data_IF_505819285093
#
_entry.id   IF_505819285093
#
_cell.length_a   1.000
_cell.length_b   1.000
_cell.length_c   1.000
_cell.angle_alpha   90.00
_cell.angle_beta   90.00
_cell.angle_gamma   90.00
#
_symmetry.space_group_name_H-M   'P 1'
#
loop_
_entity.id
_entity.type
_entity.pdbx_description
1 polymer ?
#
# COMPACT_ATOMS: atom_id res chain seq x y z
N UNK A 1 2.66 4.62 20.00
CA UNK A 1 1.85 5.10 20.54
C UNK A 1 0.48 3.83 20.55
N UNK A 2 -0.20 3.74 21.56
CA UNK A 2 -1.50 2.89 21.92
C UNK A 2 -2.70 2.93 20.69
N UNK A 3 -2.91 2.09 19.70
CA UNK A 3 -4.18 1.99 18.92
C UNK A 3 -4.96 1.21 19.08
N UNK A 4 -6.75 1.62 18.81
CA UNK A 4 -7.82 0.78 19.37
C UNK A 4 -7.48 -0.05 18.11
N UNK A 5 -7.41 0.09 17.09
CA UNK A 5 -8.10 -0.82 15.35
C UNK A 5 -6.62 -0.79 14.67
N UNK A 6 -5.48 -0.52 15.06
CA UNK A 6 -4.63 -1.22 14.57
C UNK A 6 -3.59 -1.51 15.35
N UNK A 7 -2.79 -2.55 14.88
CA UNK A 7 -1.48 -3.12 15.98
C UNK A 7 -0.44 -3.13 14.69
N UNK A 8 0.92 -2.39 15.70
CA UNK A 8 2.25 -2.48 14.97
C UNK A 8 3.08 -4.12 15.84
N UNK A 9 3.61 -4.80 14.81
CA UNK A 9 4.40 -5.24 14.94
C UNK A 9 5.99 -5.21 14.22
N UNK A 10 6.75 -5.80 15.20
CA UNK A 10 8.05 -6.15 14.14
C UNK A 10 8.63 -7.41 13.75
N UNK A 11 8.93 -7.77 12.71
CA UNK A 11 10.05 -9.00 12.37
C UNK A 11 11.61 -8.72 11.87
N UNK A 12 12.40 -8.53 12.63
CA UNK A 12 13.17 -8.11 12.14
C UNK A 12 13.53 -6.60 11.72
N UNK A 13 13.84 -6.32 10.10
CA UNK A 13 13.95 -5.02 9.97
C UNK A 13 12.66 -4.72 9.15
N UNK A 14 11.38 -5.62 9.05
CA UNK A 14 10.47 -5.44 8.85
C UNK A 14 9.20 -5.18 9.60
N UNK A 15 8.18 -3.55 9.38
CA UNK A 15 7.17 -3.12 10.61
C UNK A 15 5.88 -3.69 9.80
N UNK A 16 4.75 -4.58 10.49
CA UNK A 16 3.82 -4.89 10.38
C UNK A 16 2.93 -4.29 10.56
N UNK A 17 2.06 -3.87 10.00
CA UNK A 17 0.84 -3.18 10.45
C UNK A 17 -0.43 -4.07 10.12
N UNK A 18 -1.52 -4.17 11.33
CA UNK A 18 -2.59 -4.94 10.65
C UNK A 18 -3.74 -3.91 11.51
N UNK A 19 -4.65 -4.21 10.92
CA UNK A 19 -5.80 -3.91 10.46
C UNK A 19 -6.82 -4.67 11.57
N UNK A 20 -7.37 -4.34 12.71
CA UNK A 20 -7.71 -4.84 13.90
C UNK A 20 -9.08 -4.61 14.43
N UNK A 21 -9.59 -4.66 13.63
CA UNK A 21 -11.41 -4.64 14.10
C UNK A 21 -11.74 -5.72 13.18
N UNK A 22 -11.79 -7.47 13.26
CA UNK A 22 -12.32 -8.08 12.85
C UNK A 22 -13.59 -8.68 12.92
N UNK A 23 -13.93 -8.31 14.01
CA UNK A 23 -15.88 -8.51 14.10
C UNK A 23 -16.71 -7.36 13.52
N UNK A 24 -15.93 -6.59 13.11
CA UNK A 24 -16.84 -5.65 11.45
C UNK A 24 -16.09 -5.80 10.29
N UNK A 25 -14.68 -6.74 9.84
CA UNK A 25 -14.53 -6.93 8.86
C UNK A 25 -13.30 -6.00 8.07
N UNK A 26 -13.08 -4.93 9.66
CA UNK A 26 -11.85 -3.94 9.54
C UNK A 26 -12.26 -2.98 8.31
N UNK A 27 -14.12 -2.86 8.76
CA UNK A 27 -14.41 -1.86 8.22
C UNK A 27 -14.30 -0.32 8.52
N UNK A 28 -13.94 0.84 7.91
CA UNK A 28 -13.40 1.87 8.44
C UNK A 28 -13.58 3.28 8.98
N UNK A 29 -13.58 3.12 9.90
CA UNK A 29 -14.07 4.33 10.87
C UNK A 29 -13.29 5.21 10.25
N UNK A 30 -13.92 6.97 11.35
CA UNK A 30 -12.93 8.51 10.56
C UNK A 30 -11.53 7.65 11.95
N UNK A 31 -12.24 7.19 12.95
CA UNK A 31 -10.77 6.76 14.18
C UNK A 31 -9.90 5.94 13.31
N UNK A 32 -10.37 4.62 13.33
CA UNK A 32 -9.06 3.85 12.63
C UNK A 32 -8.77 4.36 11.17
N UNK A 33 -8.72 5.34 10.26
CA UNK A 33 -8.42 5.62 9.32
C UNK A 33 -7.09 6.58 9.48
N UNK A 34 -7.24 7.45 10.79
CA UNK A 34 -6.43 7.89 11.65
C UNK A 34 -5.07 7.47 12.08
N UNK A 35 -5.12 6.65 12.92
CA UNK A 35 -5.00 5.06 13.93
C UNK A 35 -3.58 4.92 12.38
N UNK A 36 -4.39 4.27 11.33
CA UNK A 36 -4.04 3.78 9.86
C UNK A 36 -2.62 4.80 9.52
N UNK A 37 -3.11 5.47 9.24
CA UNK A 37 -2.26 6.71 8.73
C UNK A 37 -0.83 7.26 9.75
N UNK A 38 -1.44 7.52 11.06
CA UNK A 38 -0.16 7.34 12.21
C UNK A 38 0.86 6.01 12.37
N UNK A 39 -0.02 4.79 12.62
CA UNK A 39 0.56 4.23 12.38
C UNK A 39 1.58 3.32 11.02
N UNK A 40 1.06 3.82 10.37
CA UNK A 40 1.91 3.81 8.71
C UNK A 40 2.96 4.80 8.93
N UNK A 41 2.60 5.61 9.22
CA UNK A 41 4.23 7.39 9.66
C UNK A 41 4.98 6.71 10.78
N UNK A 42 4.64 6.32 12.08
CA UNK A 42 5.76 5.83 13.14
C UNK A 42 6.10 4.41 12.54
N UNK A 43 5.97 3.44 11.62
CA UNK A 43 6.72 2.37 10.86
C UNK A 43 7.46 3.29 9.75
N UNK A 44 7.58 4.25 8.89
CA UNK A 44 8.01 4.74 7.64
C UNK A 44 9.29 5.29 8.62
N UNK A 45 8.61 6.06 9.75
CA UNK A 45 9.73 6.94 10.13
C UNK A 45 10.84 6.47 10.98
N UNK A 46 10.55 5.38 11.62
CA UNK A 46 11.67 4.75 12.51
C UNK A 46 12.37 3.85 11.52
N UNK A 47 13.57 4.34 11.95
CA UNK A 47 15.35 3.99 11.42
C UNK A 47 15.49 2.64 10.83
N UNK A 48 14.87 2.05 11.71
CA UNK A 48 15.20 0.21 12.23
C UNK A 48 14.32 -0.59 10.82
N UNK A 49 13.35 0.06 10.30
CA UNK A 49 12.55 -0.29 9.44
C UNK A 49 12.83 -0.37 8.78
N UNK A 50 13.03 -1.25 7.58
CA UNK A 50 13.29 -1.23 6.09
C UNK A 50 12.15 -1.23 4.61
N UNK A 51 11.32 -2.15 5.60
CA UNK A 51 9.88 -2.49 4.59
C UNK A 51 8.86 -2.33 5.40
N UNK A 52 7.70 -1.89 4.82
CA UNK A 52 5.91 -2.17 5.66
C UNK A 52 5.04 -3.25 4.70
N UNK A 53 4.87 -4.11 5.90
CA UNK A 53 3.78 -5.21 5.79
C UNK A 53 2.55 -4.66 6.29
N UNK A 54 1.34 -4.82 5.25
CA UNK A 54 0.12 -4.24 5.24
C UNK A 54 -0.67 -5.75 5.67
N UNK A 55 -1.57 -5.92 6.48
CA UNK A 55 -2.70 -6.74 6.79
C UNK A 55 -3.59 -7.20 7.36
N UNK A 56 -5.00 -7.39 7.45
CA UNK A 56 -5.87 -7.16 8.02
C UNK A 56 -5.78 -8.57 8.94
N UNK A 57 -6.18 -8.89 10.53
CA UNK A 57 -7.04 -9.77 11.21
C UNK A 57 -8.24 -10.20 10.87
N UNK A 58 -8.51 -11.72 11.15
CA UNK A 58 -10.12 -12.33 10.70
C UNK A 58 -9.56 -12.20 9.36
N UNK A 59 -11.03 -12.66 8.83
CA UNK A 59 -11.65 -13.63 7.79
C UNK A 59 -11.36 -12.28 6.55
N UNK A 60 -11.36 -11.11 6.64
CA UNK A 60 -11.29 -9.85 5.72
C UNK A 60 -9.58 -9.00 5.79
N UNK A 61 -9.59 -8.41 4.47
CA UNK A 61 -8.79 -7.47 4.83
C UNK A 61 -9.19 -6.14 4.84
N UNK A 62 -9.93 -5.86 4.45
CA UNK A 62 -10.53 -4.45 4.94
C UNK A 62 -12.61 -4.59 3.97
N UNK A 63 -13.12 -4.26 4.77
CA UNK A 63 -14.51 -4.15 3.82
C UNK A 63 -14.99 -2.86 3.22
N UNK A 64 -14.18 -1.96 3.59
CA UNK A 64 -14.41 -0.84 3.09
C UNK A 64 -14.92 0.47 3.91
N UNK A 65 -15.41 1.33 3.61
CA UNK A 65 -15.68 2.36 4.82
C UNK A 65 -16.76 1.60 5.38
N UNK A 66 -16.94 1.96 6.73
CA UNK A 66 -18.12 1.66 7.80
C UNK A 66 -19.28 2.64 7.48
N UNK A 67 -20.35 1.70 7.68
CA UNK A 67 -21.64 2.22 7.66
C UNK A 67 -22.16 3.88 7.94
N UNK A 68 -21.24 4.17 9.42
CA UNK A 68 -21.92 5.19 9.99
C UNK A 68 -21.07 6.65 9.33
N UNK A 69 -19.85 6.39 8.40
CA UNK A 69 -19.68 7.61 7.93
C UNK A 69 -20.27 7.81 6.49
N UNK A 70 -21.30 7.06 6.00
CA UNK A 70 -22.08 6.94 4.74
C UNK A 70 -23.42 7.72 5.95
N UNK A 71 -23.76 7.78 6.88
CA UNK A 71 -24.94 8.17 7.72
C UNK A 71 -24.32 9.97 7.96
N UNK A 72 -23.11 10.00 8.74
CA UNK A 72 -22.58 11.51 9.06
C UNK A 72 -22.45 12.14 7.53
N UNK A 73 -22.12 11.56 6.11
CA UNK A 73 -22.41 12.46 4.90
C UNK A 73 -23.41 12.73 4.63
N UNK A 74 -24.91 11.53 4.92
CA UNK A 74 -25.99 12.23 4.45
C UNK A 74 -26.41 13.46 5.51
N UNK A 75 -26.26 12.95 6.72
CA UNK A 75 -26.89 14.23 7.86
C UNK A 75 -25.73 15.74 7.82
N UNK A 76 -24.43 15.74 7.47
CA UNK A 76 -24.02 16.66 6.68
C UNK A 76 -24.42 17.54 5.41
N UNK A 77 -25.21 16.51 4.53
CA UNK A 77 -26.21 17.02 3.38
C UNK A 77 -27.00 17.97 3.83
N UNK A 78 -27.73 17.46 4.67
CA UNK A 78 -28.78 17.75 5.48
C UNK A 78 -28.54 19.13 6.83
N UNK A 79 -27.36 19.76 6.48
CA UNK A 79 -27.23 20.76 7.41
C UNK A 79 -26.45 20.54 8.77
N UNK A 80 -26.41 19.50 9.40
CA UNK A 80 -25.77 18.76 10.87
C UNK A 80 -24.35 19.46 10.52
N UNK A 81 -23.87 19.98 11.18
CA UNK A 81 -22.07 19.76 11.67
C UNK A 81 -21.36 18.52 12.31
N UNK A 82 -20.32 17.63 11.25
CA UNK A 82 -20.36 16.83 11.38
C UNK A 82 -18.46 17.11 11.64
N UNK A 83 -17.69 17.01 13.15
CA UNK A 83 -16.48 16.59 13.37
C UNK A 83 -16.03 15.86 12.56
N UNK A 84 -15.25 16.02 12.04
CA UNK A 84 -13.87 15.17 11.35
C UNK A 84 -12.32 15.55 11.88
N UNK A 85 -12.27 14.15 12.02
CA UNK A 85 -11.01 14.22 12.43
C UNK A 85 -9.60 14.60 11.30
N UNK A 86 -8.63 15.92 11.59
CA UNK A 86 -7.52 15.96 10.67
C UNK A 86 -6.36 15.06 10.31
N UNK A 87 -6.60 14.39 9.34
CA UNK A 87 -5.16 14.00 9.05
C UNK A 87 -3.72 14.67 8.94
N UNK A 88 -2.41 14.22 9.78
CA UNK A 88 -1.28 14.63 9.15
C UNK A 88 -0.79 15.46 8.03
N UNK A 89 -1.25 14.70 7.11
CA UNK A 89 -1.12 14.08 5.66
C UNK A 89 -1.62 13.55 4.75
N UNK A 90 -1.49 13.86 3.35
CA UNK A 90 -2.30 13.49 2.58
C UNK A 90 -1.80 11.47 2.37
N UNK A 91 -2.08 10.37 2.97
CA UNK A 91 -2.08 9.31 3.00
C UNK A 91 -1.41 8.73 1.58
N UNK A 92 -2.00 9.39 0.55
CA UNK A 92 -1.98 8.56 -0.82
C UNK A 92 -0.78 9.37 -1.27
N UNK A 93 -0.22 10.58 -0.94
CA UNK A 93 1.40 10.84 -1.37
C UNK A 93 2.19 10.27 -0.39
N UNK A 94 2.05 10.10 0.98
CA UNK A 94 2.36 9.74 2.05
C UNK A 94 3.11 8.41 1.52
N UNK A 95 2.30 7.36 0.86
CA UNK A 95 2.48 6.43 0.53
C UNK A 95 3.17 5.90 -0.61
N UNK A 96 2.95 6.83 -1.43
CA UNK A 96 4.02 7.25 -3.00
C UNK A 96 5.91 7.08 -2.46
N UNK A 97 5.80 8.32 -1.29
CA UNK A 97 6.70 8.32 -0.97
C UNK A 97 7.51 7.82 0.20
N UNK A 98 6.96 6.83 0.81
CA UNK A 98 7.05 5.89 1.93
C UNK A 98 8.01 4.68 1.25
N UNK A 99 9.08 4.23 2.34
CA UNK A 99 9.62 2.82 2.22
C UNK A 99 9.40 2.10 1.13
N UNK A 100 9.32 0.68 1.17
CA UNK A 100 8.45 -0.25 0.09
C UNK A 100 7.41 -0.50 1.27
N UNK A 101 6.64 -1.01 0.48
CA UNK A 101 5.45 -1.44 1.06
C UNK A 101 4.77 -2.39 0.08
N UNK A 102 5.01 -3.73 1.31
CA UNK A 102 3.94 -5.35 0.63
C UNK A 102 2.38 -5.47 1.45
N UNK A 103 1.56 -5.58 1.03
CA UNK A 103 -0.15 -5.67 1.10
C UNK A 103 -0.17 -7.30 1.31
N UNK A 104 -0.18 -7.87 2.19
CA UNK A 104 -1.17 -9.03 2.35
C UNK A 104 -2.37 -9.03 2.15
N UNK A 105 -3.12 -9.59 1.66
CA UNK A 105 -4.84 -9.37 1.17
C UNK A 105 -5.08 -10.61 1.53
N UNK A 106 -5.48 -10.61 3.18
CA UNK A 106 -6.20 -12.38 3.70
C UNK A 106 -7.78 -12.80 3.37
N UNK A 107 -8.19 -11.47 2.77
CA UNK A 107 -9.42 -12.00 2.59
C UNK A 107 -10.45 -10.43 1.52
N UNK A 108 -11.53 -10.02 2.35
CA UNK A 108 -12.17 -8.94 1.21
C UNK A 108 -11.20 -7.68 1.34
N UNK A 109 -11.45 -7.36 0.26
CA UNK A 109 -10.56 -5.83 0.04
C UNK A 109 -11.30 -5.12 -0.99
N UNK A 110 -12.41 -4.16 -0.40
CA UNK A 110 -13.33 -3.88 -0.85
C UNK A 110 -13.32 -2.05 -0.74
N UNK A 111 -13.92 -1.09 -1.84
CA UNK A 111 -14.03 0.26 -1.48
C UNK A 111 -12.58 0.92 -1.14
N UNK A 112 -13.00 2.04 -0.28
CA UNK A 112 -11.56 2.45 0.39
C UNK A 112 -10.93 1.01 1.39
N UNK A 113 -10.87 0.29 1.57
CA UNK A 113 -10.26 -1.39 1.93
C UNK A 113 -8.84 -1.32 0.27
N UNK A 114 -9.93 -1.38 -0.77
CA UNK A 114 -9.28 -1.97 -1.93
C UNK A 114 -8.12 0.08 -2.20
N UNK A 115 -9.11 0.99 -2.23
CA UNK A 115 -8.45 2.22 -2.91
C UNK A 115 -7.02 2.70 -2.26
N UNK A 116 -7.52 2.29 -0.81
CA UNK A 116 -6.00 2.79 0.08
C UNK A 116 -5.02 1.87 -0.31
N UNK A 117 -4.92 0.69 -0.67
CA UNK A 117 -3.67 0.31 -0.89
C UNK A 117 -2.67 0.37 -2.05
N UNK A 118 -3.79 0.80 -2.98
CA UNK A 118 -3.43 0.84 -4.77
C UNK A 118 -2.21 1.98 -4.59
N UNK A 119 -1.75 2.46 -3.80
CA UNK A 119 -0.47 3.54 -3.43
C UNK A 119 0.92 2.68 -3.05
N UNK A 120 0.96 1.65 -2.20
CA UNK A 120 1.36 0.48 -2.18
C UNK A 120 2.16 0.05 -3.23
N UNK A 121 3.44 -0.25 -3.19
CA UNK A 121 4.39 -0.76 -3.93
C UNK A 121 3.37 -2.25 -4.79
N UNK A 122 3.34 -2.99 -4.04
CA UNK A 122 3.14 -4.62 -3.68
C UNK A 122 2.18 -5.45 -3.16
N UNK A 123 0.99 -5.58 -4.37
CA UNK A 123 0.10 -6.76 -3.56
C UNK A 123 0.26 -7.77 -3.42
N UNK A 124 0.29 -8.79 -2.89
CA UNK A 124 -0.17 -10.63 -2.56
C UNK A 124 -1.43 -10.94 -2.32
N UNK A 125 -2.02 -11.60 -2.93
CA UNK A 125 -3.31 -12.24 -2.12
C UNK A 125 -3.38 -13.52 -1.95
N UNK A 126 -4.30 -13.74 -1.04
CA UNK A 126 -4.57 -15.21 -0.48
C UNK A 126 -5.77 -15.77 -1.80
N UNK A 127 -5.81 -16.83 -2.13
CA UNK A 127 -6.64 -17.83 -2.44
C UNK A 127 -8.24 -16.95 -2.58
N UNK A 128 -8.44 -16.84 -1.15
CA UNK A 128 -9.50 -16.65 -0.52
C UNK A 128 -9.93 -14.86 -0.62
N UNK A 129 -8.74 -14.39 -1.12
CA UNK A 129 -9.23 -12.92 -1.53
C UNK A 129 -9.91 -12.48 -2.46
N UNK A 130 -10.89 -11.14 -2.24
CA UNK A 130 -11.78 -10.75 -3.41
C UNK A 130 -12.19 -9.29 -3.09
N UNK A 131 -12.39 -8.78 -4.58
CA UNK A 131 -11.67 -7.22 -4.55
C UNK A 131 -12.34 -6.78 -5.27
N UNK A 132 -13.39 -5.70 -5.10
CA UNK A 132 -14.46 -4.60 -5.87
C UNK A 132 -13.90 -3.28 -5.36
N UNK A 133 -14.15 -2.60 -6.44
CA UNK A 133 -14.01 -1.29 -6.30
C UNK A 133 -15.74 -0.41 -6.34
N UNK A 134 -16.47 -0.49 -5.57
CA UNK A 134 -18.25 -0.79 -5.64
C UNK A 134 -18.58 0.58 -5.41
N UNK A 135 -17.99 1.53 -5.19
CA UNK A 135 -18.50 2.88 -4.97
C UNK A 135 -19.79 3.50 -5.66
N UNK A 136 -19.36 3.25 -7.13
CA UNK A 136 -21.32 3.93 -7.93
C UNK A 136 -22.21 2.54 -7.13
N UNK A 137 -21.93 1.80 -6.96
CA UNK A 137 -22.85 0.60 -5.93
C UNK A 137 -23.70 1.29 -4.98
N UNK A 138 -22.81 2.17 -4.49
CA UNK A 138 -23.25 3.17 -3.27
C UNK A 138 -23.96 4.55 -3.31
N UNK A 139 -24.13 4.98 -4.81
CA UNK A 139 -24.02 6.55 -5.13
C UNK A 139 -22.81 7.31 -5.12
N UNK A 140 -21.63 6.77 -4.91
CA UNK A 140 -20.49 7.80 -4.96
C UNK A 140 -19.64 7.43 -5.71
N UNK A 141 -18.44 8.33 -6.24
CA UNK A 141 -17.58 8.23 -6.96
C UNK A 141 -16.11 7.72 -6.30
N UNK A 142 -15.31 6.76 -6.66
CA UNK A 142 -13.66 6.43 -6.61
C UNK A 142 -13.16 7.59 -5.99
N UNK A 143 -12.53 7.21 -4.82
CA UNK A 143 -11.59 8.43 -3.78
C UNK A 143 -10.18 8.28 -3.82
N UNK A 144 -9.36 8.76 -3.22
CA UNK A 144 -7.80 8.47 -3.21
C UNK A 144 -6.66 8.30 -3.79
N UNK A 145 -7.29 8.67 -4.82
CA UNK A 145 -6.39 9.09 -6.42
C UNK A 145 -6.92 7.69 -7.10
N UNK A 146 -7.41 6.58 -6.69
CA UNK A 146 -7.78 5.45 -7.29
C UNK A 146 -8.19 5.45 -8.81
N UNK A 147 -8.70 6.49 -9.23
CA UNK A 147 -9.21 6.94 -10.41
C UNK A 147 -8.38 6.60 -11.86
N UNK A 148 -6.77 7.42 -10.94
CA UNK A 148 -5.61 7.22 -11.84
C UNK A 148 -4.40 6.28 -11.38
N UNK A 149 -4.80 5.73 -10.22
CA UNK A 149 -3.62 4.49 -9.77
C UNK A 149 -4.08 3.55 -9.89
N UNK A 150 -5.83 2.76 -10.03
CA UNK A 150 -6.24 1.33 -10.96
C UNK A 150 -5.88 1.79 -12.64
N UNK A 151 -6.27 2.50 -12.88
CA UNK A 151 -5.73 2.34 -14.65
C UNK A 151 -4.12 1.99 -14.84
N UNK A 152 -3.36 2.31 -13.99
CA UNK A 152 -1.91 2.33 -14.35
C UNK A 152 -1.51 1.08 -13.82
N UNK A 153 -2.22 0.92 -12.64
CA UNK A 153 -2.02 -1.06 -11.98
C UNK A 153 -2.13 -1.99 -13.51
N UNK A 154 -3.46 -1.99 -14.02
CA UNK A 154 -4.33 -3.15 -14.50
C UNK A 154 -4.89 -3.04 -15.82
N UNK A 155 -4.87 -1.37 -16.57
CA UNK A 155 -4.44 -0.61 -17.58
C UNK A 155 -6.50 -0.30 -17.84
N UNK A 156 -6.44 0.84 -18.71
CA UNK A 156 -8.24 1.28 -18.41
C UNK A 156 -9.33 0.60 -18.66
N UNK A 157 -8.90 -0.91 -19.53
CA UNK A 157 -10.42 -1.41 -19.71
C UNK A 157 -10.82 -2.30 -18.50
N UNK A 158 -9.54 -2.92 -17.53
CA UNK A 158 -10.52 -3.19 -16.80
C UNK A 158 -10.81 -2.09 -15.68
N UNK A 159 -9.47 -1.31 -15.88
CA UNK A 159 -10.57 -0.46 -14.68
C UNK A 159 -11.42 0.25 -14.86
N UNK A 160 -11.94 0.42 -16.10
CA UNK A 160 -13.45 0.80 -16.59
C UNK A 160 -14.00 -0.07 -15.91
N UNK A 161 -13.97 -1.30 -16.19
CA UNK A 161 -14.99 -2.78 -16.01
C UNK A 161 -15.16 -2.86 -14.37
N UNK A 162 -14.31 -2.15 -13.64
CA UNK A 162 -14.40 -2.86 -12.12
C UNK A 162 -14.79 -1.62 -11.45
N UNK A 163 -14.56 -0.25 -12.17
CA UNK A 163 -15.17 1.20 -11.52
C UNK A 163 -16.19 1.14 -11.81
N UNK A 164 -16.89 1.13 -12.75
CA UNK A 164 -18.58 1.57 -13.33
C UNK A 164 -19.22 0.44 -13.30
N UNK A 165 -18.78 -1.01 -13.07
CA UNK A 165 -19.90 -2.31 -12.55
C UNK A 165 -20.09 -2.02 -11.29
N UNK A 166 -18.85 -1.97 -9.97
CA UNK A 166 -18.75 -2.05 -8.86
C UNK A 166 -18.53 -3.92 -8.95
N UNK A 167 -18.43 -4.35 -9.59
CA UNK A 167 -18.24 -5.76 -9.32
C UNK A 167 -17.43 -6.23 -8.29
N UNK A 168 -17.13 -7.49 -7.85
CA UNK A 168 -16.29 -8.57 -7.08
C UNK A 168 -15.65 -9.25 -8.07
N UNK A 169 -13.92 -9.25 -7.69
CA UNK A 169 -13.98 -10.31 -8.95
C UNK A 169 -12.63 -11.20 -7.79
N UNK A 170 -12.41 -12.16 -7.88
CA UNK A 170 -11.76 -13.15 -7.04
C UNK A 170 -10.06 -12.77 -7.27
N UNK A 171 -9.38 -13.37 -6.42
CA UNK A 171 -7.85 -13.33 -6.58
C UNK A 171 -7.40 -13.82 -7.62
N UNK A 172 -7.72 -14.34 -8.26
CA UNK A 172 -7.10 -15.12 -9.68
C UNK A 172 -7.44 -14.39 -10.90
N UNK A 173 -8.43 -13.46 -10.97
CA UNK A 173 -8.90 -12.72 -12.33
C UNK A 173 -7.91 -11.89 -11.21
N UNK A 174 -7.80 -11.00 -10.36
CA UNK A 174 -7.09 -10.21 -9.66
C UNK A 174 -5.71 -10.10 -10.52
N UNK A 175 -5.06 -11.57 -9.66
CA UNK A 175 -3.83 -11.89 -10.70
C UNK A 175 -3.67 -11.42 -12.00
N UNK A 176 -4.51 -12.03 -13.01
CA UNK A 176 -4.41 -12.44 -14.43
C UNK A 176 -4.48 -10.81 -14.91
N UNK A 177 -5.04 -9.67 -13.97
CA UNK A 177 -5.29 -8.45 -14.89
C UNK A 177 -4.14 -7.22 -14.17
N UNK A 178 -3.39 -7.90 -13.21
CA UNK A 178 -2.26 -7.05 -12.72
C UNK A 178 -2.61 -6.37 -11.31
N UNK A 179 -3.72 -6.59 -10.96
CA UNK A 179 -3.87 -5.97 -9.27
C UNK A 179 -3.04 -6.57 -8.49
N UNK A 180 -2.62 -7.74 -8.17
CA UNK A 180 -2.09 -8.32 -7.45
C UNK A 180 -1.00 -8.95 -8.16
N UNK A 181 0.51 -9.30 -7.61
CA UNK A 181 1.52 -9.61 -8.32
C UNK A 181 1.16 -11.07 -8.09
N UNK A 182 0.78 -11.47 -7.52
CA UNK A 182 0.48 -13.15 -7.34
C UNK A 182 -0.44 -13.50 -6.10
N UNK A 183 -0.81 -14.87 -6.47
CA UNK A 183 -2.06 -15.50 -5.65
C UNK A 183 -1.49 -16.59 -5.22
N UNK A 184 -1.50 -17.09 -3.71
CA UNK A 184 -0.93 -17.81 -3.28
C UNK A 184 -2.33 -18.62 -1.84
N UNK A 185 -1.45 -19.96 -1.80
CA UNK A 185 -2.64 -20.38 -0.08
C UNK A 185 -2.73 -19.62 0.40
N UNK A 186 -3.92 -19.99 1.64
CA UNK A 186 -4.12 -18.54 2.60
C UNK A 186 -2.88 -19.00 3.54
N UNK A 187 -2.62 -20.29 4.29
CA UNK A 187 -2.01 -20.09 4.92
C UNK A 187 -0.54 -19.90 4.41
N UNK A 188 -0.60 -20.04 3.09
CA UNK A 188 1.25 -19.79 2.50
C UNK A 188 0.96 -18.00 2.80
N UNK A 189 0.38 -17.16 2.65
CA UNK A 189 0.24 -15.93 2.44
C UNK A 189 0.84 -14.96 3.25
N UNK A 190 1.26 -15.28 4.41
CA UNK A 190 1.91 -14.12 5.78
C UNK A 190 3.74 -14.50 5.28
N UNK A 191 3.72 -15.68 4.98
CA UNK A 191 5.17 -16.48 4.92
C UNK A 191 5.64 -15.60 3.25
N UNK A 192 4.40 -15.95 2.28
CA UNK A 192 5.29 -15.13 1.21
C UNK A 192 5.39 -14.11 1.09
N UNK A 193 4.37 -12.95 1.88
CA UNK A 193 4.58 -11.61 1.96
C UNK A 193 5.75 -10.87 2.93
N UNK A 194 5.96 -11.80 4.14
CA UNK A 194 7.13 -11.90 4.49
C UNK A 194 8.25 -11.74 3.82
N UNK A 195 8.78 -12.68 3.11
CA UNK A 195 9.73 -12.73 2.28
C UNK A 195 10.08 -11.91 1.86
N UNK A 196 9.64 -11.61 1.02
CA UNK A 196 9.46 -10.19 -0.04
C UNK A 196 9.40 -8.76 0.65
N UNK A 197 8.75 -8.45 1.65
CA UNK A 197 9.31 -7.58 2.83
C UNK A 197 10.63 -7.51 3.13
N UNK A 198 10.50 -8.87 3.42
CA UNK A 198 12.83 -9.59 4.06
C UNK A 198 13.27 -8.74 2.83
N UNK A 199 13.33 -9.19 1.57
CA UNK A 199 14.07 -8.99 0.67
C UNK A 199 14.21 -7.48 0.24
N UNK A 200 13.12 -6.65 0.44
CA UNK A 200 13.19 -5.13 -0.20
C UNK A 200 14.45 -4.68 1.51
N UNK A 201 13.66 -4.95 2.53
CA UNK A 201 14.44 -4.39 3.97
C UNK A 201 15.80 -4.56 4.08
N UNK A 202 16.41 -5.51 3.26
CA UNK A 202 18.10 -5.29 2.94
C UNK A 202 18.60 -4.89 2.13
N UNK A 203 18.07 -4.16 1.46
CA UNK A 203 18.57 -3.08 0.10
C UNK A 203 18.73 -1.85 0.78
N UNK A 204 19.43 -0.74 0.62
CA UNK A 204 20.19 0.34 0.68
C UNK A 204 19.02 1.11 0.45
N UNK A 205 18.40 1.98 2.11
CA UNK A 205 17.31 2.58 2.29
C UNK A 205 17.58 3.79 1.09
N UNK A 206 18.44 4.65 0.37
CA UNK A 206 18.29 5.92 -0.26
C UNK A 206 18.67 5.22 -1.38
N UNK A 207 18.54 3.86 -1.96
CA UNK A 207 18.78 3.62 -3.70
C UNK A 207 17.15 3.15 -3.78
N UNK A 208 16.46 2.43 -2.72
CA UNK A 208 14.75 1.82 -2.65
C UNK A 208 14.07 2.93 -2.89
N UNK A 209 14.67 4.24 -1.79
CA UNK A 209 13.59 5.37 -2.20
C UNK A 209 13.88 6.15 -3.56
N UNK A 210 14.99 6.39 -4.10
CA UNK A 210 15.43 7.00 -5.55
C UNK A 210 14.71 6.58 -6.44
N UNK A 211 14.90 4.64 -6.43
CA UNK A 211 14.30 4.33 -7.33
C UNK A 211 12.93 4.12 -7.72
N UNK A 212 12.15 4.08 -6.01
CA UNK A 212 10.12 4.21 -6.19
C UNK A 212 10.28 5.23 -6.38
N UNK A 213 10.72 6.28 -6.22
CA UNK A 213 10.33 7.72 -6.94
C UNK A 213 10.58 8.15 -8.34
N UNK A 214 11.93 7.48 -8.95
CA UNK A 214 11.76 7.20 -10.36
C UNK A 214 10.70 6.75 -10.61
N UNK A 215 10.35 5.53 -10.54
CA UNK A 215 9.32 4.91 -10.95
C UNK A 215 8.15 5.75 -10.63
N UNK A 216 7.41 5.68 -9.82
CA UNK A 216 6.14 6.82 -9.79
C UNK A 216 6.19 8.32 -11.10
N UNK A 217 7.44 8.87 -10.57
CA UNK A 217 7.40 9.43 -11.74
C UNK A 217 7.12 10.09 -13.21
N UNK A 218 7.65 8.30 -13.62
CA UNK A 218 8.63 8.31 -14.76
C UNK A 218 7.32 7.32 -15.59
N UNK A 219 6.46 7.16 -14.42
CA UNK A 219 5.22 6.27 -14.52
C UNK A 219 4.47 6.78 -15.67
N UNK A 220 4.23 8.05 -15.54
CA UNK A 220 3.29 8.97 -16.23
C UNK A 220 4.17 10.03 -16.77
N UNK A 221 5.23 9.85 -17.36
CA UNK A 221 6.50 10.48 -18.22
C UNK A 221 6.11 10.37 -19.73
N UNK A 222 5.85 11.48 -20.57
CA UNK A 222 6.34 11.00 -22.16
C UNK A 222 7.02 11.51 -22.67
N UNK A 223 7.88 12.52 -22.37
CA UNK A 223 9.50 12.56 -22.63
C UNK A 223 10.78 12.13 -22.23
N UNK A 224 10.69 11.01 -23.16
CA UNK A 224 11.94 10.22 -22.65
C UNK A 224 13.49 10.81 -22.13
N UNK A 225 13.60 11.71 -22.71
CA UNK A 225 14.63 12.62 -22.45
C UNK A 225 14.65 13.28 -21.02
N UNK A 226 13.71 13.78 -20.82
CA UNK A 226 13.19 14.04 -19.29
C UNK A 226 12.97 12.63 -18.36
N UNK A 227 12.85 11.45 -18.45
CA UNK A 227 13.00 9.99 -17.85
C UNK A 227 14.27 10.23 -18.07
N UNK A 228 15.09 9.83 -18.99
CA UNK A 228 16.74 10.13 -18.73
C UNK A 228 17.71 10.73 -17.73
N UNK A 229 17.52 12.34 -18.40
CA UNK A 229 17.88 13.08 -16.96
C UNK A 229 17.65 12.80 -15.83
N UNK A 230 16.39 12.32 -15.04
CA UNK A 230 15.78 12.52 -13.96
C UNK A 230 17.04 11.04 -13.24
N UNK A 231 16.85 10.27 -14.37
CA UNK A 231 17.55 8.70 -14.21
C UNK A 231 19.07 9.23 -14.02
N UNK A 232 19.46 9.72 -14.96
CA UNK A 232 21.38 10.14 -14.74
C UNK A 232 21.05 11.00 -13.18
N UNK A 233 20.57 11.82 -12.93
CA UNK A 233 20.82 12.75 -12.09
C UNK A 233 20.87 12.00 -10.63
N UNK A 234 20.00 10.99 -10.67
CA UNK A 234 20.14 9.47 -9.22
C UNK A 234 21.01 9.14 -9.31
N UNK A 235 21.45 8.36 -10.48
CA UNK A 235 22.22 7.39 -10.43
C UNK A 235 23.73 8.41 -10.13
N UNK A 236 24.12 9.56 -10.91
CA UNK A 236 25.19 10.35 -10.44
C UNK A 236 25.35 10.79 -8.76
N UNK A 237 23.73 10.51 -7.91
CA UNK A 237 24.09 11.00 -6.75
C UNK A 237 24.46 9.80 -5.87
N UNK A 238 23.96 8.37 -6.53
CA UNK A 238 24.45 7.27 -5.94
C UNK A 238 25.89 6.45 -6.00
N UNK A 239 26.22 6.68 -6.88
CA UNK A 239 27.57 6.80 -7.28
C UNK A 239 29.11 7.02 -6.39
N UNK A 240 29.20 6.30 -5.65
CA UNK A 240 30.28 6.66 -4.79
C UNK A 240 29.99 7.14 -3.62
N UNK A 241 28.19 6.72 -3.73
CA UNK A 241 27.73 6.58 -1.90
C UNK A 241 27.86 5.49 -1.27
N UNK A 242 27.92 5.50 0.18
CA UNK A 242 27.94 4.66 1.36
C UNK A 242 27.66 3.36 0.97
N UNK A 243 25.88 3.39 0.64
CA UNK A 243 25.41 2.41 0.20
C UNK A 243 26.00 1.33 -0.90
N UNK A 244 26.40 2.08 -2.18
CA UNK A 244 27.32 1.56 -2.81
C UNK A 244 28.43 0.86 -2.90
N UNK A 245 29.47 1.57 -1.83
CA UNK A 245 30.97 1.07 -1.29
C UNK A 245 30.42 -0.32 -0.29
N UNK A 246 29.77 -0.22 0.33
CA UNK A 246 28.89 -1.20 1.01
C UNK A 246 28.73 -2.47 0.51
N UNK A 247 27.96 -2.37 -0.62
CA UNK A 247 27.71 -3.27 -1.39
C UNK A 247 28.96 -4.05 -2.35
N UNK A 248 29.70 -3.59 -2.77
CA UNK A 248 31.19 -3.76 -3.43
C UNK A 248 31.78 -4.45 -2.42
N UNK A 249 31.73 -3.64 -1.21
CA UNK A 249 32.91 -4.52 -0.22
C UNK A 249 32.20 -5.65 0.06
N UNK A 250 30.90 -6.01 0.49
CA UNK A 250 29.89 -6.75 0.39
C UNK A 250 30.16 -8.21 -0.50
N UNK A 251 29.89 -8.14 -2.01
CA UNK A 251 30.39 -8.50 -2.99
C UNK A 251 31.61 -9.28 -3.16
N UNK A 252 32.83 -8.70 -2.75
CA UNK A 252 34.22 -9.00 -2.89
C UNK A 252 34.57 -9.68 -1.60
N UNK A 253 33.70 -9.90 -0.62
CA UNK A 253 33.99 -10.62 0.59
C UNK A 253 33.27 -11.76 1.15
N UNK A 254 32.02 -11.48 0.23
CA UNK A 254 31.48 -12.70 -0.45
C UNK A 254 30.41 -13.10 0.89
N UNK A 255 29.81 -11.89 1.52
CA UNK A 255 28.70 -11.76 2.56
C UNK A 255 27.66 -10.77 2.20
N UNK A 256 26.61 -10.93 2.88
CA UNK A 256 25.54 -10.02 2.63
C UNK A 256 26.03 -8.74 2.84
N UNK A 257 25.32 -7.49 2.44
CA UNK A 257 25.59 -6.23 2.94
C UNK A 257 24.67 -5.61 3.97
N UNK A 258 25.43 -4.68 4.59
CA UNK A 258 24.71 -4.35 5.89
C UNK A 258 24.82 -2.57 5.68
N UNK A 259 23.14 -2.21 5.22
CA UNK A 259 23.27 -1.06 5.42
C UNK A 259 22.92 -0.07 6.40
N UNK A 260 21.93 -0.90 7.26
CA UNK A 260 21.13 -0.20 8.93
C UNK A 260 22.20 -0.86 10.30
#
# INVERSE_FOLDING_TARGET
MTYEFIEIERDGDVGILRLNRPERLNAMTNQMSVEYSEAFAELNEDGAIGAILITGNGRAFCAGVDISRFEDSIRERDGETIERPKFRFNGVEYALAAKPSVVAVNGACIGAGLTRVLPCDVRIASERATFSIRFVRVGIVPELASTHLLPQIVGLQAASDLALSGRTIDAREAERIGLVLRTVAHDDLMPAALALARDYAQIGPECLRETKALLHANAVEQDIRLVMQREGEALARRRGSAEQREAVAAFREKREPRFR
#
